data_IF_471345652560
#
_entry.id   IF_471345652560
#
_cell.length_a   1.000
_cell.length_b   1.000
_cell.length_c   1.000
_cell.angle_alpha   90.00
_cell.angle_beta   90.00
_cell.angle_gamma   90.00
#
_symmetry.space_group_name_H-M   'P 1'
#
loop_
_entity.id
_entity.type
_entity.pdbx_description
1 polymer ?
#
# COMPACT_ATOMS: atom_id res chain seq x y z
N UNK A 1 20.90 37.74 -11.87
CA UNK A 1 19.90 37.36 -11.16
C UNK A 1 18.71 36.33 -12.03
N UNK A 2 18.96 35.21 -12.04
CA UNK A 2 18.16 34.57 -13.00
C UNK A 2 16.91 34.87 -12.91
N UNK A 3 16.17 34.74 -14.15
CA UNK A 3 14.56 35.48 -14.44
C UNK A 3 13.31 34.15 -13.45
N UNK A 4 12.50 34.64 -12.52
CA UNK A 4 11.70 34.24 -11.48
C UNK A 4 10.77 33.94 -12.70
N UNK A 5 10.12 33.38 -13.49
CA UNK A 5 9.22 33.42 -14.17
C UNK A 5 9.05 31.86 -14.42
N UNK A 6 8.47 30.83 -13.76
CA UNK A 6 8.42 29.80 -13.75
C UNK A 6 6.46 29.58 -13.54
N UNK A 7 5.69 29.40 -14.59
CA UNK A 7 4.05 29.04 -13.45
C UNK A 7 3.91 28.04 -12.47
N UNK A 8 3.46 28.71 -11.64
CA UNK A 8 2.51 27.94 -10.58
C UNK A 8 1.82 26.52 -11.51
N UNK A 9 1.93 25.31 -11.04
CA UNK A 9 0.89 24.52 -10.54
C UNK A 9 -0.02 24.57 -10.04
N UNK A 10 -1.16 25.01 -10.96
CA UNK A 10 -2.58 25.30 -9.82
C UNK A 10 -3.52 24.10 -10.47
N UNK A 11 -3.53 23.38 -9.45
CA UNK A 11 -4.98 22.17 -9.08
C UNK A 11 -5.85 22.83 -9.20
N UNK A 12 -6.94 23.10 -10.39
CA UNK A 12 -7.78 24.05 -10.55
C UNK A 12 -9.17 23.04 -10.00
N UNK A 13 -8.80 21.33 -9.97
CA UNK A 13 -10.24 20.59 -9.93
C UNK A 13 -9.97 20.45 -8.39
N UNK A 14 -11.30 20.61 -7.64
CA UNK A 14 -11.39 19.95 -6.36
C UNK A 14 -11.22 18.39 -6.34
N UNK A 15 -11.08 18.15 -5.50
CA UNK A 15 -11.59 16.49 -5.47
C UNK A 15 -12.41 16.29 -5.51
N UNK A 16 -12.87 15.18 -6.04
CA UNK A 16 -13.99 14.12 -5.93
C UNK A 16 -14.13 12.84 -5.56
N UNK A 17 -14.76 12.44 -4.15
CA UNK A 17 -15.09 11.09 -4.10
C UNK A 17 -16.43 10.24 -4.74
N UNK A 18 -15.65 9.88 -5.46
CA UNK A 18 -16.37 8.75 -6.76
C UNK A 18 -16.49 6.92 -5.55
N UNK A 19 -17.59 6.88 -5.34
CA UNK A 19 -17.87 5.08 -5.04
C UNK A 19 -16.40 4.28 -6.25
N UNK A 20 -16.21 3.53 -5.09
CA UNK A 20 -15.77 2.18 -6.29
C UNK A 20 -16.96 1.19 -7.29
N UNK A 21 -16.76 1.59 -8.28
CA UNK A 21 -17.30 0.58 -9.10
C UNK A 21 -16.83 -0.14 -9.60
N UNK A 22 -16.42 -1.87 -9.07
CA UNK A 22 -15.58 -2.81 -9.95
C UNK A 22 -15.99 -2.75 -11.54
N UNK A 23 -14.82 -2.89 -12.26
CA UNK A 23 -14.79 -2.37 -13.86
C UNK A 23 -15.62 -3.99 -13.85
N UNK A 24 -16.76 -3.53 -15.14
CA UNK A 24 -17.76 -4.20 -15.82
C UNK A 24 -17.33 -5.57 -16.72
N UNK A 25 -16.75 -6.69 -15.79
CA UNK A 25 -16.45 -8.56 -16.59
C UNK A 25 -17.33 -8.30 -17.55
N UNK A 26 -17.52 -8.56 -18.93
CA UNK A 26 -17.68 -8.70 -19.84
C UNK A 26 -17.87 -10.65 -19.54
N UNK A 27 -18.97 -11.11 -19.36
CA UNK A 27 -19.46 -11.87 -19.43
C UNK A 27 -19.26 -12.87 -20.49
N UNK A 28 -18.09 -13.52 -21.50
CA UNK A 28 -17.92 -13.95 -22.26
C UNK A 28 -18.84 -15.41 -22.00
N UNK A 29 -18.89 -16.08 -22.80
CA UNK A 29 -20.17 -17.46 -22.60
C UNK A 29 -18.93 -18.54 -22.26
N UNK A 30 -18.94 -19.22 -20.73
CA UNK A 30 -18.67 -20.09 -20.57
C UNK A 30 -18.20 -21.47 -21.83
N UNK A 31 -16.88 -21.24 -22.74
CA UNK A 31 -17.09 -22.40 -23.18
C UNK A 31 -16.82 -24.20 -22.45
N UNK A 32 -17.90 -24.66 -22.36
CA UNK A 32 -18.15 -26.14 -21.91
C UNK A 32 -17.10 -26.84 -22.35
N UNK A 33 -15.80 -27.13 -22.43
CA UNK A 33 -15.64 -28.34 -22.30
C UNK A 33 -16.29 -29.74 -22.91
N UNK A 34 -16.81 -30.21 -23.67
CA UNK A 34 -16.88 -31.91 -22.89
C UNK A 34 -15.82 -33.04 -23.40
N UNK A 35 -15.68 -33.63 -22.05
CA UNK A 35 -14.15 -34.06 -21.83
C UNK A 35 -14.68 -35.50 -23.28
N UNK A 36 -13.95 -35.83 -24.38
CA UNK A 36 -14.03 -37.12 -25.53
C UNK A 36 -14.44 -38.08 -24.76
N UNK A 37 -13.69 -38.62 -23.39
CA UNK A 37 -13.77 -39.70 -22.49
C UNK A 37 -14.09 -39.20 -21.10
N UNK A 38 -15.46 -39.21 -20.93
CA UNK A 38 -16.27 -38.85 -19.61
C UNK A 38 -15.90 -39.85 -18.44
N UNK A 39 -15.89 -41.17 -18.75
CA UNK A 39 -15.31 -42.10 -17.52
C UNK A 39 -13.60 -42.20 -17.45
N UNK A 40 -12.95 -41.63 -18.42
CA UNK A 40 -11.59 -42.08 -17.91
C UNK A 40 -11.05 -40.50 -17.13
N UNK A 41 -12.01 -39.08 -17.82
CA UNK A 41 -11.93 -38.11 -16.90
C UNK A 41 -12.07 -37.82 -15.81
N UNK A 42 -13.50 -38.51 -15.30
CA UNK A 42 -14.10 -38.83 -13.98
C UNK A 42 -13.23 -39.80 -13.06
N UNK A 43 -12.91 -40.29 -13.71
CA UNK A 43 -12.22 -41.82 -12.89
C UNK A 43 -10.39 -41.06 -12.49
N UNK A 44 -10.26 -40.48 -13.32
CA UNK A 44 -8.66 -39.73 -12.91
C UNK A 44 -8.88 -38.43 -11.76
N UNK A 45 -10.16 -37.76 -11.84
CA UNK A 45 -10.42 -36.85 -10.82
C UNK A 45 -10.80 -37.63 -9.24
N UNK A 46 -11.56 -38.73 -9.85
CA UNK A 46 -11.89 -39.45 -8.12
C UNK A 46 -10.47 -39.92 -7.64
N UNK A 47 -9.43 -40.12 -8.52
CA UNK A 47 -8.62 -41.14 -8.03
C UNK A 47 -7.27 -39.94 -7.50
N UNK A 48 -7.21 -38.52 -8.34
CA UNK A 48 -6.79 -37.19 -7.61
C UNK A 48 -7.08 -36.87 -6.63
N UNK A 49 -8.35 -37.07 -6.59
CA UNK A 49 -8.97 -36.19 -4.89
C UNK A 49 -8.53 -37.40 -3.56
N UNK A 50 -8.48 -38.56 -4.25
CA UNK A 50 -8.08 -39.40 -2.88
C UNK A 50 -6.99 -39.54 -2.54
N UNK A 51 -6.31 -39.24 -3.54
CA UNK A 51 -4.47 -39.23 -3.37
C UNK A 51 -4.57 -37.22 -2.22
N UNK A 52 -5.01 -36.47 -2.57
CA UNK A 52 -5.58 -35.33 -1.93
C UNK A 52 -5.74 -36.10 -0.16
N UNK A 53 -6.95 -36.49 -0.02
CA UNK A 53 -7.30 -37.02 0.95
C UNK A 53 -5.98 -37.76 1.95
N UNK A 54 -5.64 -38.82 1.04
CA UNK A 54 -4.14 -39.36 1.54
C UNK A 54 -3.30 -38.90 2.03
N UNK A 55 -2.77 -37.41 1.22
CA UNK A 55 -1.82 -36.53 1.71
C UNK A 55 -2.21 -35.69 2.92
N UNK A 56 -3.50 -35.42 3.38
CA UNK A 56 -3.95 -35.10 4.43
C UNK A 56 -3.84 -36.12 5.95
N UNK A 57 -4.09 -37.09 4.94
CA UNK A 57 -3.94 -38.03 6.42
C UNK A 57 -2.44 -38.42 6.93
N UNK A 58 -1.46 -38.69 5.82
CA UNK A 58 -0.07 -38.53 6.22
C UNK A 58 0.40 -37.71 6.60
N UNK A 59 0.19 -36.44 6.47
CA UNK A 59 1.39 -35.58 7.08
C UNK A 59 1.73 -35.62 8.91
N UNK A 60 2.85 -35.57 9.25
CA UNK A 60 2.91 -35.41 10.47
C UNK A 60 3.15 -33.88 10.89
N UNK A 61 2.27 -33.49 11.97
CA UNK A 61 2.48 -32.12 12.44
C UNK A 61 3.01 -31.82 13.15
N UNK A 62 4.50 -31.30 13.02
CA UNK A 62 5.48 -31.40 14.24
C UNK A 62 5.17 -29.99 15.22
N UNK A 63 3.99 -29.55 14.91
CA UNK A 63 3.41 -28.39 15.16
C UNK A 63 2.09 -28.30 15.41
N UNK A 64 1.05 -28.51 16.61
CA UNK A 64 0.15 -28.15 16.82
C UNK A 64 -0.66 -26.86 17.46
N UNK A 65 -1.52 -26.25 16.87
CA UNK A 65 -1.99 -24.77 17.33
C UNK A 65 -3.53 -25.19 17.70
N UNK A 66 -4.08 -24.70 18.69
CA UNK A 66 -5.27 -24.74 19.36
C UNK A 66 -5.90 -23.55 18.21
N UNK A 67 -7.53 -24.69 18.62
CA UNK A 67 -8.44 -24.20 17.52
C UNK A 67 -8.11 -24.20 15.85
N UNK A 68 -7.23 -24.45 15.29
CA UNK A 68 -6.80 -25.05 14.01
C UNK A 68 -7.57 -26.33 13.77
N UNK A 69 -8.16 -26.01 12.39
CA UNK A 69 -9.21 -27.19 11.74
C UNK A 69 -8.16 -28.22 10.88
N UNK A 70 -8.08 -29.53 11.67
CA UNK A 70 -7.33 -30.14 10.56
C UNK A 70 -8.10 -30.54 9.25
N UNK A 71 -6.97 -30.26 8.11
CA UNK A 71 -7.39 -30.53 6.10
C UNK A 71 -6.50 -30.32 5.54
N UNK A 72 -6.45 -29.96 4.80
CA UNK A 72 -5.47 -29.89 3.26
C UNK A 72 -6.29 -28.96 2.23
N UNK A 73 -4.93 -28.38 1.75
CA UNK A 73 -5.09 -27.23 0.84
C UNK A 73 -5.27 -28.11 -0.44
N UNK A 74 -6.06 -27.96 -1.44
CA UNK A 74 -6.36 -28.69 -3.23
C UNK A 74 -6.26 -27.47 -3.45
N UNK A 75 -5.42 -27.73 -5.28
CA UNK A 75 -5.70 -27.01 -6.38
C UNK A 75 -6.40 -27.22 -7.21
N UNK A 76 -7.55 -26.90 -7.64
CA UNK A 76 -8.37 -27.43 -8.87
C UNK A 76 -7.87 -26.32 -9.96
N UNK A 77 -7.39 -27.02 -10.78
CA UNK A 77 -7.50 -26.49 -12.25
C UNK A 77 -7.95 -26.52 -13.47
N UNK A 78 -8.31 -25.37 -14.15
CA UNK A 78 -8.89 -25.52 -15.40
C UNK A 78 -8.72 -26.37 -16.49
N UNK A 79 -9.25 -26.57 -17.38
CA UNK A 79 -8.81 -26.48 -18.98
C UNK A 79 -8.39 -24.91 -19.56
N UNK A 80 -7.95 -24.94 -20.43
CA UNK A 80 -7.49 -23.17 -21.02
C UNK A 80 -9.02 -23.53 -21.52
N UNK A 81 -8.93 -21.63 -21.48
CA UNK A 81 -10.61 -20.97 -21.76
C UNK A 81 -11.30 -21.76 -21.40
N UNK A 82 -11.19 -22.50 -20.07
CA UNK A 82 -12.74 -22.77 -19.34
C UNK A 82 -12.49 -21.83 -18.02
N UNK A 83 -13.97 -21.80 -17.58
CA UNK A 83 -13.69 -21.17 -15.85
C UNK A 83 -14.37 -21.92 -15.32
N UNK A 84 -13.52 -22.50 -14.42
CA UNK A 84 -14.31 -23.42 -12.90
C UNK A 84 -15.44 -22.83 -12.31
N UNK A 85 -16.08 -23.69 -12.44
CA UNK A 85 -17.69 -23.69 -11.28
C UNK A 85 -17.46 -23.08 -9.72
N UNK A 86 -16.73 -22.18 -9.51
CA UNK A 86 -16.19 -21.69 -8.19
C UNK A 86 -17.29 -22.01 -7.51
N UNK A 87 -18.39 -21.26 -7.46
CA UNK A 87 -19.64 -21.84 -6.31
C UNK A 87 -19.51 -22.99 -6.16
N UNK A 88 -19.84 -24.05 -6.92
CA UNK A 88 -19.42 -25.07 -6.21
C UNK A 88 -17.77 -25.64 -5.44
N UNK A 89 -17.40 -25.11 -6.09
CA UNK A 89 -15.72 -25.02 -4.83
C UNK A 89 -15.72 -24.50 -3.12
N UNK A 90 -16.94 -23.57 -3.45
CA UNK A 90 -17.22 -22.60 -2.04
C UNK A 90 -18.89 -23.59 -1.83
N UNK A 91 -19.31 -24.34 -1.07
CA UNK A 91 -20.91 -24.96 -0.98
C UNK A 91 -21.03 -24.17 0.00
N UNK A 92 -20.23 -23.55 1.03
CA UNK A 92 -20.78 -22.70 2.16
C UNK A 92 -21.73 -23.31 3.33
N UNK A 93 -21.95 -24.78 3.28
CA UNK A 93 -23.00 -25.63 3.83
C UNK A 93 -22.41 -26.14 4.87
N UNK A 94 -23.52 -26.30 5.91
CA UNK A 94 -23.05 -27.08 7.50
C UNK A 94 -22.00 -26.09 7.91
N UNK A 95 -21.69 -26.19 9.52
CA UNK A 95 -20.42 -25.48 10.00
C UNK A 95 -19.21 -26.35 9.72
N UNK A 96 -18.72 -27.13 8.71
CA UNK A 96 -17.29 -27.08 8.97
C UNK A 96 -17.66 -27.77 7.15
N UNK A 97 -17.14 -27.07 6.12
CA UNK A 97 -17.08 -26.99 4.37
C UNK A 97 -16.03 -26.94 3.93
N UNK A 98 -16.06 -27.31 2.64
CA UNK A 98 -14.98 -26.97 2.04
C UNK A 98 -15.21 -25.46 1.51
N UNK A 99 -13.50 -24.59 1.88
CA UNK A 99 -14.41 -23.00 1.62
C UNK A 99 -12.81 -22.54 0.48
N UNK A 100 -13.21 -21.64 -1.09
CA UNK A 100 -12.62 -21.24 -1.35
C UNK A 100 -11.27 -20.30 -0.88
N UNK A 101 -10.19 -20.38 -0.96
CA UNK A 101 -9.32 -19.51 -0.73
C UNK A 101 -8.73 -18.54 -1.71
N UNK A 102 -8.13 -18.74 -2.74
CA UNK A 102 -7.74 -18.25 -3.67
C UNK A 102 -8.04 -18.21 -4.86
N UNK A 103 -8.10 -17.57 -5.97
CA UNK A 103 -8.05 -17.89 -7.47
C UNK A 103 -7.40 -17.22 -8.21
N UNK A 104 -6.99 -17.62 -8.90
CA UNK A 104 -5.64 -17.20 -10.05
C UNK A 104 -5.73 -17.28 -11.69
N UNK A 105 -5.71 -16.18 -12.75
CA UNK A 105 -5.85 -16.69 -13.46
C UNK A 105 -4.65 -16.52 -14.39
N UNK A 106 -4.00 -17.59 -15.18
CA UNK A 106 -2.96 -17.63 -15.30
C UNK A 106 -3.03 -17.70 -17.20
N UNK A 107 -2.30 -17.23 -18.02
CA UNK A 107 -2.75 -16.64 -19.87
C UNK A 107 -1.15 -17.38 -19.94
N UNK A 108 -1.37 -18.41 -21.09
CA UNK A 108 -0.13 -18.81 -21.66
C UNK A 108 -0.13 -18.21 -23.03
N UNK A 109 1.31 -18.60 -23.67
CA UNK A 109 2.02 -17.98 -24.50
C UNK A 109 0.91 -17.52 -25.86
N UNK A 110 0.03 -18.58 -25.93
CA UNK A 110 -1.20 -19.38 -27.18
C UNK A 110 -1.90 -17.99 -26.81
N UNK A 111 -2.20 -17.34 -25.83
CA UNK A 111 -3.32 -16.24 -25.80
C UNK A 111 -4.46 -16.67 -24.44
N UNK A 112 -4.39 -18.36 -24.24
CA UNK A 112 -5.78 -18.98 -23.29
C UNK A 112 -4.89 -18.90 -22.24
N UNK A 113 -6.22 -18.60 -20.97
CA UNK A 113 -6.47 -18.11 -19.49
C UNK A 113 -7.13 -19.86 -19.12
N UNK A 114 -5.74 -19.80 -18.18
CA UNK A 114 -6.48 -21.31 -16.96
C UNK A 114 -6.65 -20.84 -16.01
N UNK A 115 -7.60 -21.15 -15.05
CA UNK A 115 -8.14 -20.59 -13.81
C UNK A 115 -7.55 -21.77 -12.75
N UNK A 116 -6.80 -21.35 -11.52
CA UNK A 116 -6.63 -21.77 -10.70
C UNK A 116 -7.50 -21.79 -9.26
N UNK A 117 -8.27 -22.44 -8.58
CA UNK A 117 -8.65 -22.11 -7.70
C UNK A 117 -8.39 -23.30 -6.41
N UNK A 118 -7.43 -22.37 -5.31
CA UNK A 118 -6.79 -23.44 -3.94
C UNK A 118 -8.06 -23.34 -3.03
N UNK A 119 -8.54 -24.56 -2.37
CA UNK A 119 -9.57 -24.35 -1.91
C UNK A 119 -8.93 -25.60 -0.34
N UNK A 120 -9.54 -24.49 0.77
CA UNK A 120 -9.29 -25.52 2.27
C UNK A 120 -10.15 -26.69 2.14
N UNK A 121 -10.10 -27.87 2.29
CA UNK A 121 -10.87 -29.17 2.75
C UNK A 121 -10.33 -29.48 3.92
N UNK A 122 -11.42 -29.27 5.08
CA UNK A 122 -11.42 -29.62 6.10
C UNK A 122 -11.93 -31.03 5.96
N UNK A 123 -10.76 -31.90 7.43
CA UNK A 123 -11.01 -33.44 7.17
C UNK A 123 -12.09 -34.02 7.18
N UNK A 124 -12.74 -35.05 6.86
CA UNK A 124 -13.54 -35.65 6.41
C UNK A 124 -14.70 -35.19 5.31
N UNK A 125 -14.63 -33.60 5.21
CA UNK A 125 -14.89 -33.11 4.15
C UNK A 125 -15.09 -33.39 2.59
N UNK A 126 -13.89 -33.88 2.02
CA UNK A 126 -13.82 -34.54 0.74
C UNK A 126 -14.63 -34.86 0.43
N UNK A 127 -15.50 -36.10 0.76
CA UNK A 127 -16.57 -36.66 0.16
C UNK A 127 -17.31 -35.85 -0.56
N UNK A 128 -17.67 -34.61 -0.06
CA UNK A 128 -17.96 -33.78 -0.96
C UNK A 128 -18.09 -33.43 -2.25
N UNK A 129 -16.53 -33.72 -2.67
CA UNK A 129 -16.16 -33.48 -4.17
C UNK A 129 -16.37 -35.11 -4.57
N UNK A 130 -15.88 -36.21 -3.89
CA UNK A 130 -16.07 -37.68 -4.05
C UNK A 130 -17.38 -37.94 -4.41
N UNK A 131 -18.02 -37.70 -3.83
CA UNK A 131 -20.12 -37.96 -4.11
C UNK A 131 -20.15 -37.42 -5.45
N UNK A 132 -19.72 -36.07 -5.80
CA UNK A 132 -20.37 -35.52 -7.44
C UNK A 132 -19.78 -36.18 -8.37
N UNK A 133 -18.26 -36.27 -8.25
CA UNK A 133 -17.67 -37.10 -9.23
C UNK A 133 -18.62 -38.70 -9.48
N UNK A 134 -18.57 -39.36 -8.54
CA UNK A 134 -19.17 -40.48 -8.96
C UNK A 134 -20.59 -40.51 -8.88
N UNK A 135 -21.17 -39.70 -8.89
CA UNK A 135 -22.75 -38.89 -9.78
C UNK A 135 -22.40 -38.67 -10.86
N UNK A 136 -21.40 -38.07 -11.22
CA UNK A 136 -20.93 -37.74 -12.96
C UNK A 136 -20.93 -38.83 -13.68
N UNK A 137 -20.02 -39.72 -12.95
CA UNK A 137 -19.30 -41.11 -13.61
C UNK A 137 -20.77 -41.76 -13.64
N UNK A 138 -21.65 -42.67 -13.10
CA UNK A 138 -22.87 -42.97 -12.48
C UNK A 138 -23.60 -42.66 -13.52
N UNK A 139 -24.15 -41.32 -14.26
CA UNK A 139 -24.54 -40.48 -15.29
C UNK A 139 -23.97 -39.84 -16.94
N UNK A 140 -22.54 -40.67 -16.74
CA UNK A 140 -21.53 -40.31 -18.02
C UNK A 140 -22.12 -40.25 -19.24
N UNK A 141 -23.05 -41.85 -19.26
CA UNK A 141 -23.51 -42.06 -20.94
C UNK A 141 -24.56 -40.77 -21.13
N UNK A 142 -25.25 -40.43 -19.94
CA UNK A 142 -26.77 -39.54 -20.59
C UNK A 142 -25.90 -37.98 -21.26
N UNK A 143 -26.89 -37.49 -21.74
CA UNK A 143 -26.76 -36.28 -22.80
C UNK A 143 -26.51 -35.62 -21.63
N UNK A 144 -26.74 -34.81 -20.66
CA UNK A 144 -26.29 -34.31 -19.53
C UNK A 144 -26.09 -34.43 -17.83
N UNK A 145 -24.90 -35.57 -17.85
CA UNK A 145 -24.46 -35.97 -16.72
C UNK A 145 -24.41 -35.27 -15.47
N UNK A 146 -24.82 -35.57 -14.35
CA UNK A 146 -25.00 -35.27 -13.25
C UNK A 146 -23.51 -33.72 -12.55
N UNK A 147 -24.09 -32.87 -12.07
CA UNK A 147 -22.47 -32.07 -11.54
C UNK A 147 -21.79 -32.05 -12.93
N UNK A 148 -21.79 -31.77 -14.10
CA UNK A 148 -21.16 -31.75 -15.28
C UNK A 148 -20.33 -30.24 -15.22
N UNK A 149 -21.42 -29.23 -14.78
CA UNK A 149 -20.36 -27.81 -14.49
C UNK A 149 -19.56 -27.67 -14.08
N UNK A 150 -19.59 -28.56 -13.02
CA UNK A 150 -18.26 -28.72 -11.46
C UNK A 150 -16.82 -29.70 -12.71
N UNK A 151 -17.08 -30.92 -13.07
CA UNK A 151 -16.51 -31.89 -13.45
C UNK A 151 -16.13 -31.35 -14.70
N UNK A 152 -16.36 -30.96 -15.77
CA UNK A 152 -15.87 -30.90 -16.76
C UNK A 152 -15.45 -29.54 -16.93
N UNK A 153 -15.43 -28.57 -15.87
CA UNK A 153 -14.63 -27.38 -15.95
C UNK A 153 -12.77 -27.85 -15.47
N UNK A 154 -13.02 -29.34 -14.52
CA UNK A 154 -11.73 -29.24 -13.87
C UNK A 154 -10.49 -29.93 -14.86
N UNK A 155 -10.15 -29.69 -15.19
CA UNK A 155 -8.84 -30.17 -15.68
C UNK A 155 -8.08 -31.06 -14.95
N UNK A 156 -7.77 -30.50 -13.81
CA UNK A 156 -6.52 -31.60 -12.48
C UNK A 156 -7.06 -31.22 -11.17
N UNK A 157 -6.75 -31.89 -10.58
CA UNK A 157 -6.46 -31.40 -8.80
C UNK A 157 -5.55 -32.03 -8.21
N UNK A 158 -4.97 -31.42 -7.10
CA UNK A 158 -3.78 -31.48 -6.68
C UNK A 158 -3.67 -30.98 -5.25
N UNK A 159 -2.93 -31.42 -4.51
CA UNK A 159 -2.61 -30.97 -2.99
C UNK A 159 -1.85 -29.20 -3.32
N UNK A 160 -2.38 -28.67 -2.35
CA UNK A 160 -1.67 -26.97 -2.60
C UNK A 160 -0.57 -26.96 -2.09
N UNK A 161 0.50 -26.16 -2.87
CA UNK A 161 1.86 -25.75 -2.19
C UNK A 161 1.81 -24.15 -1.69
N UNK A 162 2.41 -23.71 -1.15
CA UNK A 162 2.50 -22.30 -0.76
C UNK A 162 2.31 -21.32 -1.38
N UNK A 163 2.94 -21.70 -2.86
CA UNK A 163 2.93 -20.97 -4.22
C UNK A 163 1.71 -21.00 -4.40
N UNK A 164 0.66 -21.81 -4.16
CA UNK A 164 -0.84 -21.57 -4.68
C UNK A 164 -1.19 -20.54 -4.35
N UNK A 165 -0.51 -20.48 -3.09
CA UNK A 165 -1.87 -19.03 -2.43
C UNK A 165 -0.67 -17.56 -2.59
N UNK A 166 -0.04 -17.56 -3.06
CA UNK A 166 0.92 -16.69 -4.11
C UNK A 166 0.08 -15.62 -5.02
N UNK A 167 -0.52 -14.11 -4.93
CA UNK A 167 -1.32 -14.20 -5.44
C UNK A 167 -0.50 -12.43 -6.28
N UNK A 168 0.64 -12.19 -6.23
CA UNK A 168 1.72 -11.10 -6.77
C UNK A 168 2.19 -12.10 -8.39
N UNK A 169 3.03 -11.08 -8.70
CA UNK A 169 3.52 -11.62 -10.13
C UNK A 169 4.43 -13.09 -9.15
N UNK A 170 4.40 -14.00 -10.84
CA UNK A 170 5.40 -15.17 -9.92
C UNK A 170 6.44 -14.83 -10.53
N UNK A 171 7.01 -13.51 -11.09
CA UNK A 171 8.35 -13.34 -10.63
C UNK A 171 9.02 -12.73 -9.39
N UNK A 172 8.05 -12.39 -8.94
CA UNK A 172 8.09 -11.27 -7.29
C UNK A 172 8.10 -12.15 -5.84
N UNK A 173 7.90 -14.08 -6.38
CA UNK A 173 7.98 -15.44 -5.79
C UNK A 173 9.23 -14.92 -4.86
N UNK A 174 9.35 -15.11 -3.86
CA UNK A 174 10.83 -15.17 -2.80
C UNK A 174 11.42 -16.73 -3.57
N UNK A 175 12.68 -16.26 -3.54
CA UNK A 175 13.91 -17.12 -3.79
C UNK A 175 14.09 -18.13 -2.57
N UNK A 176 14.44 -19.64 -3.01
CA UNK A 176 14.72 -20.54 -1.50
C UNK A 176 15.96 -20.11 -0.89
N UNK A 177 15.09 -19.88 0.71
CA UNK A 177 16.33 -19.18 1.40
C UNK A 177 15.78 -17.77 1.96
N UNK A 178 15.23 -17.21 0.93
CA UNK A 178 15.52 -16.01 1.02
C UNK A 178 14.40 -15.83 2.31
N UNK A 179 15.06 -14.88 3.12
CA UNK A 179 14.35 -14.38 4.66
C UNK A 179 13.41 -13.05 4.15
N UNK A 180 12.18 -12.93 4.04
CA UNK A 180 11.56 -11.69 3.62
C UNK A 180 10.21 -11.56 4.62
N UNK A 181 9.84 -10.23 4.07
CA UNK A 181 8.48 -10.14 4.71
C UNK A 181 7.31 -10.67 3.74
N UNK A 182 6.48 -11.39 4.36
CA UNK A 182 5.39 -11.53 3.70
C UNK A 182 4.24 -10.56 4.53
N UNK A 183 3.47 -10.68 3.62
CA UNK A 183 1.90 -10.01 3.85
C UNK A 183 0.45 -11.20 3.44
N UNK A 184 1.05 -11.65 5.52
CA UNK A 184 -0.22 -13.11 5.06
C UNK A 184 -1.90 -12.40 5.14
N UNK A 185 -2.64 -13.14 4.47
CA UNK A 185 -4.02 -13.06 4.12
C UNK A 185 -4.69 -13.90 4.73
N UNK A 186 -5.33 -13.69 5.81
CA UNK A 186 -5.77 -14.88 6.68
C UNK A 186 -7.55 -14.90 6.32
N UNK A 187 -8.57 -16.09 6.21
CA UNK A 187 -9.52 -16.45 6.12
C UNK A 187 -10.42 -15.68 7.67
N UNK A 188 -11.56 -14.90 7.86
CA UNK A 188 -12.09 -14.89 9.11
C UNK A 188 -13.29 -15.77 9.96
N UNK A 189 -13.37 -16.84 10.35
CA UNK A 189 -13.28 -17.85 10.48
C UNK A 189 -14.12 -17.61 11.93
N UNK A 190 -13.11 -17.08 13.04
CA UNK A 190 -13.96 -17.02 14.52
C UNK A 190 -13.21 -16.03 15.31
N UNK A 191 -12.63 -15.11 14.64
CA UNK A 191 -12.03 -13.87 15.15
C UNK A 191 -10.46 -14.17 15.65
N UNK A 192 -10.17 -15.42 15.56
CA UNK A 192 -8.69 -16.05 16.62
C UNK A 192 -7.26 -16.53 15.41
N UNK A 193 -7.97 -15.92 13.89
CA UNK A 193 -6.94 -16.51 12.99
C UNK A 193 -5.58 -15.61 13.20
N UNK A 194 -5.74 -14.69 13.35
CA UNK A 194 -4.19 -13.87 13.86
C UNK A 194 -3.52 -14.54 14.50
N UNK A 195 -4.47 -14.79 15.96
CA UNK A 195 -3.58 -15.37 17.44
C UNK A 195 -2.97 -16.90 16.64
N UNK A 196 -3.65 -17.52 15.89
CA UNK A 196 -3.27 -18.66 15.24
C UNK A 196 -1.92 -18.61 14.71
N UNK A 197 -1.75 -17.92 13.91
CA UNK A 197 -0.43 -17.23 13.01
C UNK A 197 0.69 -17.13 13.93
N UNK A 198 0.04 -16.38 14.66
CA UNK A 198 1.10 -16.02 16.38
C UNK A 198 1.64 -16.55 16.77
N UNK A 199 0.35 -17.74 17.14
CA UNK A 199 0.93 -18.97 17.65
C UNK A 199 2.55 -20.27 16.64
N UNK A 200 1.58 -19.96 15.43
CA UNK A 200 2.36 -20.71 14.93
C UNK A 200 4.32 -20.35 14.65
N UNK A 201 4.55 -18.66 14.41
CA UNK A 201 5.42 -18.30 14.22
C UNK A 201 6.06 -18.33 15.59
N UNK A 202 5.66 -18.54 16.65
CA UNK A 202 6.57 -18.60 17.83
C UNK A 202 6.89 -19.79 17.96
N UNK A 203 6.05 -20.99 17.55
CA UNK A 203 6.32 -22.48 17.36
C UNK A 203 7.84 -22.87 16.46
N UNK A 204 8.04 -21.47 15.48
CA UNK A 204 8.68 -21.96 14.69
C UNK A 204 9.75 -20.72 14.52
N UNK A 205 9.91 -20.17 15.82
CA UNK A 205 11.23 -19.27 16.16
C UNK A 205 10.90 -17.73 14.70
N UNK A 206 9.76 -17.37 14.10
CA UNK A 206 9.22 -16.69 13.07
C UNK A 206 8.92 -15.28 14.10
N UNK A 207 9.25 -14.31 13.23
CA UNK A 207 8.71 -12.76 13.72
C UNK A 207 7.01 -12.52 12.83
N UNK A 208 6.78 -12.14 13.88
CA UNK A 208 5.15 -11.45 13.49
C UNK A 208 5.22 -9.85 13.25
N UNK A 209 4.47 -9.10 12.52
CA UNK A 209 3.78 -7.77 12.83
C UNK A 209 2.84 -8.06 13.81
N UNK A 210 2.98 -7.04 14.87
CA UNK A 210 2.12 -6.74 15.99
C UNK A 210 0.98 -6.77 15.65
N UNK A 211 0.46 -5.79 14.42
CA UNK A 211 -0.87 -5.34 13.95
C UNK A 211 -1.55 -6.50 13.21
N UNK A 212 -2.33 -6.19 12.94
CA UNK A 212 -3.79 -7.57 12.06
C UNK A 212 -5.08 -6.15 11.90
N UNK A 213 -4.81 -6.46 10.37
CA UNK A 213 -6.04 -5.31 9.65
C UNK A 213 -6.96 -6.47 9.52
N UNK A 214 -8.02 -5.93 10.11
CA UNK A 214 -9.17 -6.46 8.98
C UNK A 214 -9.78 -6.28 8.18
N UNK A 215 -10.19 -6.87 6.89
CA UNK A 215 -10.49 -6.44 5.92
C UNK A 215 -11.90 -7.07 5.32
N UNK A 216 -13.15 -6.80 5.70
CA UNK A 216 -14.36 -7.32 5.23
C UNK A 216 -14.13 -9.06 6.08
N UNK A 217 -14.03 -9.84 5.41
CA UNK A 217 -14.08 -11.36 5.55
C UNK A 217 -12.82 -11.76 5.86
N UNK A 218 -11.51 -11.06 5.10
CA UNK A 218 -10.03 -11.01 5.44
C UNK A 218 -9.47 -10.23 7.08
N UNK A 219 -8.51 -11.13 7.30
CA UNK A 219 -7.63 -10.60 8.39
C UNK A 219 -6.06 -10.51 8.10
N UNK A 220 -5.49 -9.40 7.60
CA UNK A 220 -4.25 -9.74 7.15
C UNK A 220 -2.99 -9.10 8.18
N UNK A 221 -1.85 -10.03 8.32
CA UNK A 221 -0.74 -9.28 9.12
C UNK A 221 0.35 -9.96 8.33
N UNK A 222 1.55 -9.27 9.26
CA UNK A 222 3.21 -9.40 8.33
C UNK A 222 3.70 -10.59 8.81
N UNK A 223 4.43 -11.43 8.76
CA UNK A 223 5.18 -12.66 8.90
C UNK A 223 6.54 -12.46 8.26
N UNK A 224 7.26 -12.79 8.74
CA UNK A 224 9.12 -12.59 8.33
C UNK A 224 9.53 -14.13 8.11
N UNK A 225 9.70 -14.82 6.98
CA UNK A 225 9.63 -16.03 6.73
C UNK A 225 10.63 -16.38 5.53
N UNK A 226 11.19 -17.70 5.15
CA UNK A 226 11.42 -17.82 4.05
C UNK A 226 9.92 -19.05 3.71
N UNK A 227 10.12 -19.52 2.48
CA UNK A 227 9.28 -19.99 2.04
C UNK A 227 9.35 -21.03 2.38
N UNK A 228 10.53 -21.75 2.75
CA UNK A 228 10.01 -23.64 3.38
C UNK A 228 9.49 -23.46 4.45
N UNK A 229 9.76 -22.61 5.24
CA UNK A 229 9.43 -22.13 7.01
C UNK A 229 7.89 -21.59 6.55
N UNK A 230 7.06 -20.93 5.61
CA UNK A 230 5.65 -21.25 5.18
C UNK A 230 4.81 -21.78 4.48
N UNK A 231 5.72 -23.14 3.84
CA UNK A 231 4.81 -24.30 3.46
C UNK A 231 4.91 -25.43 4.89
N UNK A 232 5.50 -24.53 5.92
CA UNK A 232 5.11 -25.74 7.24
C UNK A 232 4.29 -25.30 7.71
N UNK A 233 3.74 -24.26 7.40
CA UNK A 233 2.37 -23.10 8.05
C UNK A 233 0.69 -23.75 7.26
N UNK A 234 0.91 -24.16 5.76
CA UNK A 234 -0.07 -24.40 5.23
C UNK A 234 -0.79 -25.66 5.50
N UNK A 235 -0.06 -26.24 6.19
CA UNK A 235 0.45 -27.33 6.62
C UNK A 235 -0.75 -27.86 8.07
N UNK A 236 -0.48 -26.98 8.89
CA UNK A 236 -0.28 -26.52 10.27
C UNK A 236 -1.74 -25.81 10.08
N UNK A 237 -2.09 -24.27 9.46
CA UNK A 237 -2.85 -23.48 9.86
C UNK A 237 -4.43 -23.56 8.66
N UNK A 238 -4.94 -23.53 9.08
CA UNK A 238 -6.22 -23.39 8.39
C UNK A 238 -6.54 -21.88 7.61
N UNK A 239 -6.15 -21.27 8.28
CA UNK A 239 -6.82 -19.88 7.69
C UNK A 239 -6.00 -19.17 6.81
N UNK A 240 -5.18 -19.60 6.34
CA UNK A 240 -4.45 -18.67 4.99
C UNK A 240 -5.21 -19.19 3.71
N UNK A 241 -5.37 -17.57 3.09
CA UNK A 241 -6.17 -17.53 2.09
C UNK A 241 -5.22 -17.16 0.65
N UNK A 242 -4.30 -16.32 1.33
CA UNK A 242 -3.43 -15.37 0.12
C UNK A 242 -2.37 -15.12 0.82
N UNK A 243 -1.13 -15.07 -0.03
CA UNK A 243 0.29 -14.77 0.05
C UNK A 243 0.98 -13.25 -0.56
N UNK A 244 1.10 -12.35 -0.38
CA UNK A 244 1.72 -11.31 -0.94
C UNK A 244 3.36 -10.60 -0.30
N UNK A 245 3.54 -10.17 -1.36
CA UNK A 245 5.18 -8.98 -0.41
C UNK A 245 4.07 -7.43 -0.38
N UNK A 246 4.46 -7.24 1.14
CA UNK A 246 4.46 -6.21 1.48
C UNK A 246 3.91 -5.44 0.71
N UNK A 247 3.31 -4.50 0.64
CA UNK A 247 3.44 -2.91 -0.50
C UNK A 247 3.33 -2.00 0.31
N UNK A 248 3.26 -1.69 1.67
CA UNK A 248 4.01 -0.58 2.43
C UNK A 248 4.15 -1.14 3.99
N UNK A 249 5.71 -1.59 4.37
CA UNK A 249 5.61 -2.13 5.49
C UNK A 249 5.57 -0.93 6.61
N UNK A 250 5.63 0.53 6.46
CA UNK A 250 5.58 1.99 7.00
C UNK A 250 3.85 1.99 7.86
N UNK A 251 3.29 1.45 7.20
CA UNK A 251 1.59 1.06 7.94
C UNK A 251 1.89 0.31 9.42
N UNK A 252 2.92 -1.08 9.57
CA UNK A 252 2.98 -1.51 10.72
C UNK A 252 3.79 -0.83 11.78
N UNK A 253 4.88 0.06 11.49
CA UNK A 253 5.91 0.57 12.10
C UNK A 253 4.97 1.56 13.51
N UNK A 254 3.93 2.37 12.81
CA UNK A 254 2.72 3.07 13.97
C UNK A 254 2.62 2.54 14.81
N UNK A 255 2.55 1.44 14.68
CA UNK A 255 1.99 0.02 15.67
C UNK A 255 2.95 -0.31 16.75
N UNK A 256 4.66 -0.32 16.28
CA UNK A 256 5.66 -0.65 17.22
C UNK A 256 5.53 -0.12 18.30
N UNK A 257 6.02 -0.59 19.49
CA UNK A 257 6.60 -0.18 20.88
C UNK A 257 7.84 0.41 20.46
N UNK A 258 8.18 1.31 21.44
CA UNK A 258 9.18 2.45 21.36
C UNK A 258 10.78 1.48 21.23
N UNK A 259 11.00 0.84 21.72
CA UNK A 259 11.69 -0.59 21.68
C UNK A 259 12.20 -0.72 20.16
N UNK A 260 11.24 -1.43 19.65
CA UNK A 260 11.07 -1.99 17.94
C UNK A 260 11.38 -0.72 17.39
N UNK A 261 10.76 0.36 17.13
CA UNK A 261 10.78 2.12 16.61
C UNK A 261 12.36 1.91 16.26
N UNK A 262 13.11 2.64 18.30
CA UNK A 262 14.34 2.39 17.88
C UNK A 262 15.25 1.63 17.39
N UNK A 263 15.06 0.06 17.39
CA UNK A 263 15.72 -0.47 16.46
C UNK A 263 15.40 -0.64 15.05
N UNK A 264 14.26 -0.13 14.38
CA UNK A 264 14.32 -0.37 12.93
C UNK A 264 14.75 1.22 12.82
N UNK A 265 14.84 2.27 13.71
CA UNK A 265 15.92 3.56 13.08
C UNK A 265 16.25 3.39 13.27
N UNK A 266 17.25 2.52 13.87
CA UNK A 266 18.90 2.32 14.23
C UNK A 266 19.39 1.61 12.82
N UNK A 267 18.54 0.52 12.31
CA UNK A 267 19.22 -0.04 11.09
C UNK A 267 18.77 0.75 10.18
N UNK A 268 17.64 1.86 9.74
CA UNK A 268 17.97 2.14 8.28
C UNK A 268 18.68 3.36 8.83
N UNK A 269 18.94 4.13 9.62
CA UNK A 269 20.03 5.11 9.83
C UNK A 269 21.32 4.47 9.49
N UNK A 270 21.86 3.51 9.99
CA UNK A 270 23.18 2.41 10.02
C UNK A 270 23.21 2.53 7.91
N UNK A 271 22.64 2.50 7.31
CA UNK A 271 22.32 2.78 5.98
C UNK A 271 22.29 3.63 5.29
N UNK A 272 22.05 4.89 6.01
CA UNK A 272 21.76 6.10 4.86
C UNK A 272 22.82 6.57 4.76
N UNK A 273 22.92 7.12 3.45
CA UNK A 273 24.30 8.21 3.00
C UNK A 273 23.54 9.69 2.75
N UNK A 274 23.87 10.42 3.02
CA UNK A 274 23.20 11.62 3.84
C UNK A 274 23.62 12.44 1.75
N UNK A 275 23.17 13.27 1.86
CA UNK A 275 23.60 14.15 0.39
C UNK A 275 24.60 15.02 1.06
N UNK A 276 25.40 15.14 -0.29
CA UNK A 276 26.31 16.37 0.18
C UNK A 276 25.96 17.90 0.62
N UNK A 277 27.01 18.47 1.45
CA UNK A 277 26.68 20.05 1.78
C UNK A 277 26.24 21.17 0.89
N UNK A 278 26.40 20.52 -0.36
CA UNK A 278 26.02 21.36 -1.73
C UNK A 278 25.19 21.13 -2.49
N UNK A 279 24.43 20.03 -1.84
CA UNK A 279 23.34 19.20 -2.40
C UNK A 279 21.66 20.41 -2.55
N UNK A 280 20.75 20.07 -3.39
CA UNK A 280 19.54 20.99 -2.88
C UNK A 280 19.11 21.00 -1.89
N UNK A 281 17.94 21.63 -1.33
CA UNK A 281 17.76 21.42 -0.02
C UNK A 281 15.82 21.63 -0.27
N UNK A 282 15.24 20.64 0.64
CA UNK A 282 14.19 21.05 0.78
C UNK A 282 13.92 22.02 1.91
N UNK A 283 13.41 23.11 2.12
CA UNK A 283 12.84 23.76 3.30
C UNK A 283 11.53 24.12 3.63
N UNK A 284 11.30 23.10 4.97
CA UNK A 284 9.94 22.61 5.46
C UNK A 284 9.90 24.04 6.48
N UNK A 285 8.68 24.37 6.05
CA UNK A 285 8.06 25.82 6.90
C UNK A 285 6.88 25.32 7.07
N UNK A 286 7.14 24.97 8.62
CA UNK A 286 6.18 24.40 10.03
C UNK A 286 6.28 24.99 11.22
N UNK A 287 6.06 24.10 12.20
CA UNK A 287 6.19 23.55 13.52
C UNK A 287 7.68 23.73 14.23
N UNK A 288 8.69 23.65 12.81
CA UNK A 288 10.47 23.22 13.11
C UNK A 288 10.66 21.97 13.26
N UNK A 289 11.86 21.64 13.21
CA UNK A 289 12.36 19.99 13.40
C UNK A 289 12.63 19.54 14.06
N UNK A 290 12.94 18.21 14.81
CA UNK A 290 13.71 17.49 15.74
C UNK A 290 14.70 17.49 14.86
N UNK A 291 15.85 18.07 14.69
CA UNK A 291 17.01 17.96 14.31
C UNK A 291 17.96 16.58 14.66
N UNK A 292 18.04 16.37 15.30
CA UNK A 292 18.56 14.88 16.41
C UNK A 292 17.92 13.68 16.28
N UNK A 293 16.67 13.72 15.03
CA UNK A 293 16.15 12.69 15.21
C UNK A 293 17.33 11.97 14.04
N UNK A 294 18.13 10.38 14.56
CA UNK A 294 18.93 9.84 14.04
C UNK A 294 18.74 9.76 12.49
N UNK A 295 17.16 9.27 11.75
CA UNK A 295 16.76 10.03 10.08
C UNK A 295 17.06 11.64 9.65
N UNK A 296 17.78 12.22 10.42
CA UNK A 296 16.94 13.37 9.92
C UNK A 296 18.90 14.46 10.01
N UNK A 297 19.16 13.93 11.60
CA UNK A 297 20.83 14.57 12.00
C UNK A 297 21.87 15.25 10.75
N UNK A 298 21.91 13.65 9.88
CA UNK A 298 22.60 14.17 8.63
C UNK A 298 22.32 14.90 7.38
N UNK A 299 21.15 14.97 7.32
CA UNK A 299 20.50 16.09 6.34
C UNK A 299 20.34 17.37 6.56
N UNK A 300 20.14 17.63 7.67
CA UNK A 300 20.07 19.08 8.23
C UNK A 300 20.94 19.99 9.36
N UNK A 301 21.76 20.88 8.85
CA UNK A 301 22.74 21.44 9.90
C UNK A 301 22.17 22.17 10.89
N UNK A 302 22.47 22.80 11.96
CA UNK A 302 22.03 23.44 13.20
C UNK A 302 22.07 24.85 12.29
N UNK A 303 22.98 25.28 11.04
CA UNK A 303 22.74 26.82 10.15
C UNK A 303 21.29 26.74 9.85
N UNK A 304 20.87 25.59 9.38
CA UNK A 304 19.94 25.73 8.50
C UNK A 304 18.57 25.52 9.03
N UNK A 305 18.59 25.91 10.59
CA UNK A 305 17.39 25.76 11.46
C UNK A 305 17.22 27.20 11.83
N UNK A 306 15.78 27.83 11.50
CA UNK A 306 15.22 29.04 11.73
C UNK A 306 13.77 29.16 12.18
N UNK A 307 13.30 30.11 12.77
CA UNK A 307 11.99 30.91 12.99
C UNK A 307 11.86 32.25 12.79
N UNK A 308 10.51 31.93 11.96
CA UNK A 308 9.75 33.33 11.36
C UNK A 308 10.20 34.86 12.59
N UNK A 309 10.06 33.97 14.10
CA UNK A 309 10.27 34.91 14.91
C UNK A 309 11.64 34.76 15.92
N UNK A 310 12.27 35.73 16.14
CA UNK A 310 13.99 35.65 16.84
C UNK A 310 13.44 34.94 18.24
N UNK A 311 12.24 35.27 18.96
CA UNK A 311 12.45 35.01 20.43
C UNK A 311 11.75 33.27 20.64
N UNK A 312 11.61 32.94 19.14
CA UNK A 312 11.06 31.25 19.72
C UNK A 312 12.04 30.24 19.18
N UNK A 313 12.63 29.26 20.02
CA UNK A 313 13.01 27.77 19.41
C UNK A 313 13.02 27.58 17.92
N UNK A 314 13.77 27.14 17.57
CA UNK A 314 14.31 26.42 16.30
C UNK A 314 13.73 24.87 16.54
N UNK A 315 13.32 24.35 17.25
CA UNK A 315 13.12 23.15 17.15
C UNK A 315 11.24 22.50 17.13
N UNK A 316 10.86 21.27 17.19
CA UNK A 316 9.99 21.03 17.02
C UNK A 316 9.08 20.76 18.45
N UNK A 317 8.28 21.64 18.61
CA UNK A 317 7.18 21.46 19.40
C UNK A 317 5.74 20.92 19.13
N UNK A 318 5.20 20.32 18.59
CA UNK A 318 4.23 19.95 17.85
C UNK A 318 4.36 18.36 17.28
N UNK A 319 5.51 17.87 16.65
CA UNK A 319 5.77 17.01 15.90
C UNK A 319 5.69 16.88 14.40
N UNK A 320 4.67 17.80 14.04
CA UNK A 320 4.13 17.57 12.84
C UNK A 320 4.85 18.17 11.67
N UNK A 321 5.98 19.28 11.92
CA UNK A 321 7.53 19.64 11.35
C UNK A 321 8.43 18.37 11.02
N UNK A 322 8.59 17.66 12.36
CA UNK A 322 9.19 16.20 11.97
C UNK A 322 8.75 15.60 10.78
N UNK A 323 7.37 15.49 11.15
CA UNK A 323 6.87 14.26 9.79
C UNK A 323 7.16 15.11 8.79
N UNK A 324 6.64 15.94 8.44
CA UNK A 324 6.92 17.08 7.41
C UNK A 324 8.13 16.55 6.68
N UNK A 325 9.34 16.25 8.00
CA UNK A 325 10.81 16.90 7.34
C UNK A 325 11.09 15.18 7.00
N UNK A 326 10.86 14.30 7.53
CA UNK A 326 10.65 12.93 6.79
C UNK A 326 10.21 12.70 6.00
N UNK A 327 8.86 12.64 5.09
CA UNK A 327 8.32 12.92 4.38
C UNK A 327 9.04 13.52 3.05
N UNK A 328 9.81 14.85 3.06
CA UNK A 328 10.55 15.55 2.27
C UNK A 328 11.87 15.00 2.17
N UNK A 329 12.46 14.23 3.31
CA UNK A 329 13.42 13.46 2.85
C UNK A 329 13.49 12.34 1.95
N UNK A 330 12.61 11.31 2.53
CA UNK A 330 12.26 9.67 1.90
C UNK A 330 11.26 9.63 0.91
N UNK A 331 10.51 10.44 1.19
CA UNK A 331 8.86 10.59 0.16
C UNK A 331 8.46 9.14 1.26
N UNK A 332 8.30 7.77 0.18
CA UNK A 332 8.38 6.60 1.02
C UNK A 332 8.75 6.20 1.75
N UNK A 333 8.54 6.22 3.49
CA UNK A 333 9.68 5.96 4.48
C UNK A 333 9.65 4.39 4.54
N UNK A 334 8.37 4.09 4.15
CA UNK A 334 7.95 2.73 4.33
C UNK A 334 8.32 2.01 3.03
N UNK A 335 8.69 2.14 1.74
CA UNK A 335 9.96 1.71 1.15
C UNK A 335 11.33 1.51 1.68
N UNK A 336 11.66 2.77 2.16
CA UNK A 336 13.25 2.27 2.63
C UNK A 336 13.61 1.60 3.74
N UNK A 337 12.26 1.46 4.55
CA UNK A 337 12.29 0.38 5.48
C UNK A 337 11.68 -1.27 5.12
N UNK A 338 11.62 -1.48 4.40
CA UNK A 338 11.81 -2.53 3.72
C UNK A 338 12.72 -3.22 2.68
N UNK A 339 13.20 -2.15 2.37
CA UNK A 339 14.55 -1.99 1.53
C UNK A 339 16.18 -2.62 2.62
N UNK A 340 16.74 -3.19 2.12
CA UNK A 340 18.40 -3.91 2.51
C UNK A 340 19.06 -2.76 1.87
N UNK A 341 18.98 -1.91 0.97
CA UNK A 341 19.78 -1.81 0.11
C UNK A 341 20.33 -0.19 0.45
N UNK A 342 21.62 0.13 0.39
CA UNK A 342 22.25 1.29 0.86
C UNK A 342 20.88 2.61 0.66
N UNK A 343 20.65 3.32 1.12
CA UNK A 343 19.98 4.43 0.55
C UNK A 343 21.06 5.89 0.37
N UNK A 344 21.05 6.33 -0.84
CA UNK A 344 21.25 7.40 -0.57
C UNK A 344 20.59 8.96 -1.31
N UNK A 345 20.60 9.75 -0.27
CA UNK A 345 19.79 10.62 -0.06
C UNK A 345 20.24 11.87 -1.07
N UNK A 346 19.20 12.25 -2.02
CA UNK A 346 19.19 13.31 -2.91
C UNK A 346 19.93 14.77 -2.80
N UNK A 347 19.38 15.14 -1.46
CA UNK A 347 18.83 16.67 -1.27
C UNK A 347 19.36 16.86 0.38
N UNK A 348 19.27 17.88 0.91
CA UNK A 348 19.27 17.88 2.28
C UNK A 348 18.02 18.98 2.79
N UNK A 349 17.63 19.18 4.39
CA UNK A 349 16.77 19.88 4.70
C UNK A 349 17.37 21.31 5.24
N UNK A 350 16.45 22.23 5.07
CA UNK A 350 16.35 23.40 5.90
C UNK A 350 14.94 23.26 6.71
N UNK A 351 14.85 24.31 7.96
CA UNK A 351 13.90 24.42 8.68
C UNK A 351 13.21 25.97 9.38
N UNK A 352 12.40 26.50 8.71
CA UNK A 352 11.98 27.56 9.16
C UNK A 352 10.38 27.29 9.77
N UNK A 353 10.48 27.29 11.38
CA UNK A 353 9.38 27.29 12.31
C UNK A 353 8.88 28.86 11.64
N UNK A 354 7.38 28.81 12.10
CA UNK A 354 6.50 29.40 11.51
C UNK A 354 5.60 29.27 12.56
N UNK A 355 4.89 28.49 13.55
CA UNK A 355 3.82 28.67 14.60
C UNK A 355 4.53 28.63 15.62
N UNK A 356 4.47 29.45 16.42
CA UNK A 356 4.55 29.81 17.94
C UNK A 356 4.24 28.68 18.90
N UNK A 357 5.75 28.49 19.40
CA UNK A 357 5.43 28.17 20.95
C UNK A 357 3.97 27.60 21.39
N UNK A 358 3.61 26.45 21.83
CA UNK A 358 2.10 26.12 22.42
C UNK A 358 2.31 26.94 23.42
N UNK A 359 1.24 27.46 24.33
CA UNK A 359 -0.24 27.79 23.54
C UNK A 359 -0.26 29.13 22.77
N UNK A 360 0.81 28.96 22.32
CA UNK A 360 0.53 30.42 21.46
C UNK A 360 0.29 30.28 19.88
N UNK A 361 -0.54 31.45 19.52
CA UNK A 361 -1.29 30.81 18.05
C UNK A 361 -0.43 32.52 17.30
N UNK A 362 -0.39 32.19 16.10
CA UNK A 362 -0.07 33.52 14.91
C UNK A 362 -1.72 34.05 15.14
N UNK A 363 -1.66 35.79 15.31
CA UNK A 363 -2.76 36.27 14.65
C UNK A 363 -2.94 36.41 13.00
N UNK A 364 -3.93 36.18 12.83
CA UNK A 364 -4.65 35.84 11.50
C UNK A 364 -4.10 37.39 10.80
N UNK A 365 -3.83 38.29 11.31
CA UNK A 365 -3.71 39.63 9.72
C UNK A 365 -1.89 39.61 9.73
N UNK A 366 -1.16 38.78 10.60
CA UNK A 366 0.38 37.96 10.69
C UNK A 366 0.76 37.48 9.64
N UNK A 367 -0.08 35.89 9.43
CA UNK A 367 0.27 34.98 8.49
C UNK A 367 1.15 35.13 7.11
N UNK A 368 0.63 35.93 6.76
CA UNK A 368 1.48 37.01 5.24
C UNK A 368 3.07 37.09 5.84
N UNK A 369 3.13 38.38 6.82
CA UNK A 369 4.52 38.66 7.18
C UNK A 369 5.08 37.58 8.00
N UNK A 370 4.80 36.32 8.81
CA UNK A 370 5.42 35.61 9.07
C UNK A 370 5.92 34.67 7.89
N UNK A 371 4.72 34.51 7.18
CA UNK A 371 5.89 33.18 5.73
C UNK A 371 6.82 34.04 5.29
N UNK A 372 6.42 35.04 4.67
CA UNK A 372 7.86 35.99 4.16
C UNK A 372 9.23 36.23 5.10
N UNK A 373 8.78 36.14 6.52
CA UNK A 373 10.24 36.38 7.42
C UNK A 373 10.79 35.07 7.36
N UNK A 374 9.84 34.00 7.67
CA UNK A 374 10.67 32.43 7.35
C UNK A 374 11.34 32.23 6.04
N UNK A 375 10.35 32.48 5.09
CA UNK A 375 10.94 32.46 3.65
C UNK A 375 12.38 33.49 3.55
N UNK A 376 12.71 34.72 3.83
CA UNK A 376 13.70 35.78 3.85
C UNK A 376 14.98 35.75 4.74
N UNK A 377 14.62 34.54 6.39
CA UNK A 377 15.19 34.32 6.88
C UNK A 377 16.60 33.56 6.47
N UNK A 378 15.64 32.42 5.75
CA UNK A 378 16.30 31.14 4.88
C UNK A 378 17.33 31.25 3.71
N UNK A 379 16.78 32.13 3.07
CA UNK A 379 17.45 32.97 2.30
C UNK A 379 18.08 34.05 2.13
N UNK A 380 18.56 34.99 3.50
CA UNK A 380 19.80 35.63 3.85
C UNK A 380 20.71 35.07 4.05
N UNK A 381 20.49 33.88 4.99
CA UNK A 381 21.80 32.70 5.85
C UNK A 381 21.83 31.46 4.53
N UNK A 382 21.64 31.35 3.38
CA UNK A 382 22.20 30.57 2.55
C UNK A 382 21.93 31.09 0.54
N UNK A 383 22.29 32.29 0.74
CA UNK A 383 21.44 32.85 -0.39
C UNK A 383 21.87 32.60 -1.98
N UNK A 384 22.43 31.09 -2.39
CA UNK A 384 23.49 30.56 -3.05
C UNK A 384 22.89 28.95 -3.15
N UNK A 385 22.12 28.66 -2.11
CA UNK A 385 21.40 27.71 -2.09
C UNK A 385 20.38 27.18 -3.49
N UNK A 386 20.14 25.92 -3.77
CA UNK A 386 19.03 25.42 -4.18
C UNK A 386 18.14 25.19 -3.70
N UNK A 387 17.22 25.80 -3.61
CA UNK A 387 16.41 25.38 -2.43
C UNK A 387 14.37 25.11 -3.04
N UNK A 388 13.89 24.16 -2.28
CA UNK A 388 12.82 24.17 -2.44
C UNK A 388 11.85 24.75 -1.46
N UNK A 389 10.67 25.19 -1.19
CA UNK A 389 9.69 25.45 0.09
C UNK A 389 8.54 24.46 0.06
N UNK A 390 8.45 23.96 1.13
CA UNK A 390 7.80 23.07 1.58
C UNK A 390 6.72 23.97 2.34
N UNK A 391 5.24 24.42 2.32
CA UNK A 391 4.71 24.88 3.01
C UNK A 391 3.50 24.17 3.25
N UNK A 392 3.74 23.15 4.97
CA UNK A 392 1.90 22.25 5.09
C UNK A 392 1.09 22.89 5.74
N UNK A 393 1.22 24.42 6.25
CA UNK A 393 0.62 25.38 7.21
C UNK A 393 -0.59 25.98 6.68
N UNK A 394 -1.75 26.04 6.57
CA UNK A 394 -3.05 26.51 6.08
C UNK A 394 -3.63 27.31 6.97
N UNK A 395 -4.32 28.06 6.71
CA UNK A 395 -5.29 29.10 7.79
C UNK A 395 -6.79 28.90 7.21
N UNK A 396 -7.62 28.44 8.61
CA UNK A 396 -8.88 28.38 8.11
C UNK A 396 -9.31 29.43 7.35
N UNK A 397 -10.60 28.71 6.25
CA UNK A 397 -11.25 29.79 5.35
C UNK A 397 -12.08 30.55 6.26
N UNK A 398 -12.33 31.93 6.37
CA UNK A 398 -13.27 32.62 6.68
C UNK A 398 -14.15 33.36 5.95
N UNK A 399 -15.48 32.47 5.81
CA UNK A 399 -16.44 32.49 4.66
C UNK A 399 -17.31 33.64 5.19
N UNK A 400 -16.75 34.83 3.69
CA UNK A 400 -17.62 36.01 3.56
C UNK A 400 -18.22 35.86 2.14
N UNK A 401 -19.14 35.75 1.76
CA UNK A 401 -19.24 35.45 0.39
C UNK A 401 -19.00 36.36 -0.41
N UNK A 402 -19.42 37.40 -0.19
CA UNK A 402 -19.93 39.17 -0.21
C UNK A 402 -18.50 39.73 -1.09
N UNK A 403 -17.53 39.45 -0.17
CA UNK A 403 -15.70 40.03 0.04
C UNK A 403 -15.34 39.79 -1.05
N UNK A 404 -15.60 39.81 -2.30
CA UNK A 404 -14.53 38.82 -3.42
C UNK A 404 -14.03 40.10 -4.20
N UNK A 405 -14.06 41.34 -3.35
CA UNK A 405 -13.06 43.08 -3.74
C UNK A 405 -12.32 43.18 -2.51
N UNK A 406 -11.07 43.03 -2.43
CA UNK A 406 -10.09 43.56 -1.52
C UNK A 406 -9.96 42.57 -0.08
N UNK A 407 -9.28 41.54 -0.18
CA UNK A 407 -9.10 41.23 1.14
C UNK A 407 -8.01 39.94 0.46
N UNK A 408 -7.27 39.66 -0.32
CA UNK A 408 -5.96 39.06 -0.85
C UNK A 408 -5.05 40.06 -0.34
N UNK A 409 -4.53 39.99 0.69
CA UNK A 409 -3.41 40.26 1.88
C UNK A 409 -2.42 39.81 0.15
N UNK A 410 -1.86 40.70 -0.64
CA UNK A 410 -1.18 39.72 -1.54
C UNK A 410 0.35 39.41 -0.46
N UNK A 411 1.10 38.64 -1.02
CA UNK A 411 2.08 38.14 -1.06
C UNK A 411 3.17 38.85 -2.44
N UNK A 412 2.62 40.02 -2.79
CA UNK A 412 2.92 40.09 -4.19
C UNK A 412 4.67 41.42 -3.30
N UNK A 413 4.89 41.42 -2.23
CA UNK A 413 5.95 41.89 -1.93
C UNK A 413 7.17 41.51 -2.10
N UNK A 414 6.76 39.83 -2.21
CA UNK A 414 7.83 38.98 -2.72
C UNK A 414 8.45 39.20 -3.92
N UNK A 415 7.90 40.12 -4.82
CA UNK A 415 8.08 39.95 -6.48
C UNK A 415 8.09 41.87 -6.24
N UNK A 416 8.09 42.65 -5.89
CA UNK A 416 8.55 43.92 -6.45
C UNK A 416 8.78 44.81 -5.51
N UNK A 417 10.49 45.35 -4.94
CA UNK A 417 10.13 46.67 -4.90
C UNK A 417 12.16 46.87 -5.27
N UNK A 418 12.37 47.49 -6.06
CA UNK A 418 13.89 48.76 -6.32
C UNK A 418 13.36 50.08 -7.09
N UNK A 419 13.10 50.62 -6.33
CA UNK A 419 12.91 51.77 -6.47
C UNK A 419 13.70 53.50 -6.76
N UNK A 420 14.33 53.89 -8.06
CA UNK A 420 14.56 55.12 -8.43
C UNK A 420 14.37 55.63 -8.97
N UNK A 421 13.63 56.96 -8.33
CA UNK A 421 13.59 57.98 -9.28
C UNK A 421 13.79 58.23 -10.76
N UNK A 422 12.74 59.40 -12.00
CA UNK A 422 13.04 60.46 -12.57
C UNK A 422 11.73 61.30 -13.47
N UNK A 423 11.63 62.49 -13.24
CA UNK A 423 10.46 62.92 -14.23
C UNK A 423 9.46 63.07 -14.42
N UNK A 424 8.49 64.60 -13.76
CA UNK A 424 7.33 64.80 -14.10
C UNK A 424 7.35 64.92 -15.85
N UNK A 425 6.58 66.23 -16.69
CA UNK A 425 4.73 65.89 -16.38
C UNK A 425 3.89 66.11 -17.28
N UNK A 426 2.23 66.00 -16.35
CA UNK A 426 1.40 66.02 -17.16
C UNK A 426 1.14 67.01 -18.06
N UNK A 427 0.44 66.38 -19.38
CA UNK A 427 -0.48 67.19 -20.37
C UNK A 427 -1.85 66.95 -20.51
N UNK A 428 -2.70 67.52 -20.01
CA UNK A 428 -4.47 67.64 -21.07
C UNK A 428 -4.03 68.03 -22.61
N UNK A 429 -5.25 67.53 -22.78
CA UNK A 429 -5.77 68.21 -24.31
C UNK A 429 -6.97 67.28 -24.61
N UNK A 430 -8.21 67.33 -24.24
CA UNK A 430 -10.06 67.96 -25.04
C UNK A 430 -9.42 68.26 -26.24
N UNK A 431 -10.31 67.17 -26.97
CA UNK A 431 -10.83 67.57 -28.56
C UNK A 431 -11.39 66.51 -29.15
N UNK A 432 -12.98 66.46 -28.87
CA UNK A 432 -14.19 67.06 -30.07
C UNK A 432 -13.73 66.48 -31.14
N UNK A 433 -14.39 65.69 -31.65
CA UNK A 433 -14.68 65.07 -32.98
C UNK A 433 -15.22 66.09 -33.96
N UNK A 434 -14.98 66.06 -35.35
CA UNK A 434 -16.51 64.87 -35.57
C UNK A 434 -16.43 64.19 -36.95
N UNK A 435 -17.36 63.36 -37.26
CA UNK A 435 -18.16 63.27 -38.59
C UNK A 435 -17.28 62.71 -39.73
N UNK A 436 -17.60 61.95 -40.36
CA UNK A 436 -17.93 61.24 -41.47
C UNK A 436 -17.83 60.04 -42.20
N UNK A 437 -18.70 59.09 -42.57
CA UNK A 437 -18.63 58.19 -43.62
C UNK A 437 -17.67 57.95 -44.55
N UNK A 438 -17.43 56.40 -44.71
CA UNK A 438 -17.69 55.69 -45.21
C UNK A 438 -17.41 54.78 -45.08
#
# INVERSE_FOLDING_TARGET
MLDRDKPHLIIQRPAQSTEYQPPSRAVQPTTSVVPADRHGHGSRLRDELELVERAADRQERPISIEGAVEGVYATFESFPGVRLALESLDPRQGATHPELMSVHESRAADGSTTERATVFIPRGTIDYFLRRVTSYLETADETSPKNRKLVDSIQSVQTATIAALWTDPPADFPGAGELVWWEVWLRKRDGQEAQRLQEFAAASDLRTGRQSLGFGDRTVTLLEATREQLSVAIDVLDDLAELRRPSRPAQFLTGCDAREQEEWVAELASRLNPAGADAPAVCVVDSGVFREHPLIEGSLSPSDCHAADASWPVHDDRGHGTEMAGLALYDDLGEALASQQQIHLRHRLESAKLLPPPPGENAPDLYGALTAAAASTVEIEAPFRSRVFSLAVTAPTTENPESRGAAFGQPDRLVCDAGCSRGWPKRHHRRQGPRSSR
#
